data_IF_758234104091
#
_entry.id   IF_758234104091
#
_cell.length_a   1.000
_cell.length_b   1.000
_cell.length_c   1.000
_cell.angle_alpha   90.00
_cell.angle_beta   90.00
_cell.angle_gamma   90.00
#
_symmetry.space_group_name_H-M   'P 1'
#
loop_
_entity.id
_entity.type
_entity.pdbx_description
1 polymer ?
#
# COMPACT_ATOMS: atom_id res chain seq x y z
N UNK A 1 19.24 -2.21 12.67
CA UNK A 1 18.59 -1.10 12.28
C UNK A 1 17.08 -1.41 11.94
N UNK A 2 16.89 0.33 12.48
CA UNK A 2 14.95 -0.01 12.83
C UNK A 2 14.24 0.40 11.27
N UNK A 3 12.92 -0.15 11.57
CA UNK A 3 11.95 -0.04 10.12
C UNK A 3 11.29 1.06 10.79
N UNK A 4 10.48 1.86 10.14
CA UNK A 4 9.51 3.19 10.46
C UNK A 4 8.52 2.64 9.44
N UNK A 5 7.41 2.61 9.69
CA UNK A 5 6.23 1.97 8.12
C UNK A 5 5.53 2.93 9.14
N UNK A 6 5.16 3.95 7.76
CA UNK A 6 4.22 4.69 8.04
C UNK A 6 2.53 4.47 6.90
N UNK A 7 1.35 4.33 6.59
CA UNK A 7 0.23 3.75 5.80
C UNK A 7 0.28 5.61 5.35
N UNK A 8 0.37 5.59 4.42
CA UNK A 8 0.29 6.59 3.44
C UNK A 8 -1.86 7.25 3.12
N UNK A 9 -2.15 5.39 2.06
CA UNK A 9 -2.97 5.59 1.54
C UNK A 9 -3.74 4.42 1.50
N UNK A 10 -4.64 4.02 2.17
CA UNK A 10 -5.42 2.66 1.87
C UNK A 10 -7.09 2.93 1.12
N UNK A 11 -7.27 2.07 0.16
CA UNK A 11 -8.53 1.77 -1.14
C UNK A 11 -8.70 0.10 -1.25
N UNK A 12 -10.20 0.55 -1.36
CA UNK A 12 -10.61 -1.08 -2.24
C UNK A 12 -9.37 -2.29 -1.66
N UNK A 13 -9.00 -2.41 -0.48
CA UNK A 13 -8.57 -3.14 -0.03
C UNK A 13 -6.88 -3.38 -0.26
N UNK A 14 -6.61 -1.96 -1.18
CA UNK A 14 -4.98 -1.40 -1.61
C UNK A 14 -4.33 -0.82 -0.38
N UNK A 15 -2.91 -0.95 -0.39
CA UNK A 15 -2.60 0.03 1.09
C UNK A 15 -1.28 0.20 0.60
N UNK A 16 -1.03 1.71 0.68
CA UNK A 16 0.71 2.27 0.16
C UNK A 16 1.26 2.77 2.10
N UNK A 17 2.20 2.18 2.22
CA UNK A 17 3.12 2.53 2.94
C UNK A 17 4.54 3.29 2.64
N UNK A 18 4.98 4.30 3.26
CA UNK A 18 6.38 4.56 3.63
C UNK A 18 6.94 3.89 4.11
N UNK A 19 8.25 3.20 3.77
CA UNK A 19 9.03 2.58 4.33
C UNK A 19 10.55 3.11 4.68
N UNK A 20 10.65 3.21 6.01
CA UNK A 20 11.70 4.40 6.18
C UNK A 20 12.84 3.67 6.92
N UNK A 21 14.25 3.13 6.58
CA UNK A 21 15.18 2.46 7.11
C UNK A 21 15.88 3.27 8.34
N UNK A 22 15.94 2.99 9.38
CA UNK A 22 16.80 4.15 10.34
C UNK A 22 17.71 3.27 10.68
N UNK A 23 19.06 3.99 11.00
CA UNK A 23 20.14 4.22 11.30
C UNK A 23 20.43 5.42 12.48
N UNK A 24 21.10 4.90 13.51
CA UNK A 24 21.26 5.79 14.45
C UNK A 24 19.79 7.01 15.02
N UNK A 25 18.66 6.53 14.72
CA UNK A 25 17.87 7.22 14.48
C UNK A 25 17.92 8.39 13.12
N UNK A 26 18.78 8.63 12.60
CA UNK A 26 18.54 9.16 10.73
C UNK A 26 18.16 8.17 9.57
N UNK A 27 17.13 8.47 8.95
CA UNK A 27 16.62 7.96 7.82
C UNK A 27 17.81 8.13 6.73
N UNK A 28 18.10 6.36 6.71
CA UNK A 28 19.13 6.09 5.68
C UNK A 28 18.77 5.42 4.08
N UNK A 29 17.46 4.90 4.32
CA UNK A 29 16.36 5.01 3.20
C UNK A 29 15.48 5.30 2.99
N UNK A 30 15.02 5.56 2.18
CA UNK A 30 13.10 5.69 2.02
C UNK A 30 12.83 4.74 1.08
N UNK A 31 11.89 4.24 0.97
CA UNK A 31 11.05 2.86 -0.08
C UNK A 31 9.44 3.05 0.20
N UNK A 32 8.72 3.17 -0.74
CA UNK A 32 7.75 3.11 -0.51
C UNK A 32 6.84 1.65 -1.37
N UNK A 33 5.92 1.00 -0.42
CA UNK A 33 5.22 -0.35 -0.89
C UNK A 33 3.81 -0.70 -1.36
N UNK A 34 3.16 -0.82 -1.80
CA UNK A 34 2.13 -1.17 -2.73
C UNK A 34 1.20 -2.17 -2.20
N UNK A 35 0.82 -2.89 -1.63
CA UNK A 35 0.46 -4.35 -0.93
C UNK A 35 -1.24 -4.64 -1.50
N UNK A 36 -1.93 -5.48 -1.51
CA UNK A 36 -2.70 -5.53 -1.77
C UNK A 36 -3.66 -6.74 -1.17
N UNK A 37 -4.83 -7.27 -0.69
CA UNK A 37 -5.65 -8.11 -0.16
C UNK A 37 -5.49 -9.09 -1.44
N UNK A 38 -5.39 -9.05 -2.98
CA UNK A 38 -5.39 -9.87 -4.07
C UNK A 38 -4.40 -10.84 -3.32
N UNK A 39 -4.51 -11.87 -4.23
CA UNK A 39 -3.39 -13.07 -4.17
C UNK A 39 -2.03 -12.14 -5.30
N UNK A 40 -1.32 -11.40 -4.70
CA UNK A 40 -0.52 -10.62 -5.77
C UNK A 40 0.77 -10.54 -4.68
N UNK A 41 1.61 -10.41 -5.14
CA UNK A 41 3.25 -10.46 -4.43
C UNK A 41 3.07 -8.52 -4.41
N UNK A 42 3.36 -8.58 -2.71
CA UNK A 42 3.50 -6.90 -2.50
C UNK A 42 4.75 -6.10 -3.31
N UNK A 43 4.05 -4.89 -4.11
CA UNK A 43 5.59 -4.10 -5.02
C UNK A 43 6.07 -3.34 -3.84
N UNK A 44 7.42 -3.09 -3.76
CA UNK A 44 8.45 -1.88 -3.42
C UNK A 44 8.68 -1.19 -4.61
N UNK A 45 8.64 0.03 -4.15
CA UNK A 45 9.37 1.13 -5.31
C UNK A 45 9.99 2.00 -4.94
N UNK A 46 11.08 2.75 -5.13
CA UNK A 46 11.83 3.57 -4.41
C UNK A 46 11.68 5.21 -4.78
N UNK A 47 10.77 5.46 -5.56
CA UNK A 47 9.90 6.54 -5.78
C UNK A 47 8.68 6.89 -5.66
N UNK A 48 7.78 8.07 -4.84
CA UNK A 48 7.24 7.63 -4.29
C UNK A 48 5.87 8.10 -5.57
N UNK A 49 5.92 8.72 -6.55
CA UNK A 49 5.29 8.74 -7.75
C UNK A 49 4.87 7.55 -8.28
N UNK A 50 6.03 6.66 -8.53
CA UNK A 50 6.01 5.55 -9.01
C UNK A 50 4.86 4.44 -8.18
N UNK A 51 5.23 4.52 -7.09
CA UNK A 51 4.23 3.76 -6.23
C UNK A 51 3.19 4.41 -5.70
N UNK A 52 2.37 5.49 -5.86
CA UNK A 52 1.42 6.18 -6.28
C UNK A 52 0.43 5.71 -7.44
N UNK A 53 1.28 6.05 -8.85
CA UNK A 53 0.44 5.38 -9.82
C UNK A 53 0.33 3.76 -10.20
N UNK A 54 1.15 2.81 -9.48
CA UNK A 54 1.11 1.53 -9.03
C UNK A 54 -0.11 1.50 -8.16
N UNK A 55 -0.42 2.11 -7.15
CA UNK A 55 -1.17 1.99 -6.20
C UNK A 55 -2.55 2.43 -7.02
N UNK A 56 -2.81 3.48 -7.38
CA UNK A 56 -3.97 3.65 -8.44
C UNK A 56 -4.12 2.65 -9.21
N UNK A 57 -3.34 1.94 -10.04
CA UNK A 57 -3.35 0.78 -10.89
C UNK A 57 -4.24 -0.40 -10.11
N UNK A 58 -3.90 -0.68 -9.39
CA UNK A 58 -4.03 -1.56 -8.08
C UNK A 58 -5.29 -1.26 -7.57
N UNK A 59 -6.03 -0.18 -7.43
CA UNK A 59 -7.31 0.35 -6.83
C UNK A 59 -8.17 -0.12 -7.32
N UNK A 60 -8.41 0.02 -8.76
CA UNK A 60 -8.81 0.23 -10.29
C UNK A 60 -9.02 -1.35 -10.36
N UNK A 61 -7.85 -2.25 -10.26
CA UNK A 61 -8.23 -3.69 -10.68
C UNK A 61 -8.53 -4.54 -9.35
N UNK A 62 -8.48 -4.07 -7.95
CA UNK A 62 -9.37 -4.30 -7.11
C UNK A 62 -10.99 -4.02 -6.97
N UNK A 63 -11.42 -2.67 -7.51
CA UNK A 63 -12.64 -2.26 -6.96
C UNK A 63 -13.12 -3.21 -8.58
N UNK A 64 -12.54 -4.24 -9.42
CA UNK A 64 -13.00 -4.84 -10.40
C UNK A 64 -13.42 -6.44 -9.89
N UNK A 65 -12.58 -6.60 -8.96
CA UNK A 65 -12.52 -8.05 -8.23
C UNK A 65 -13.43 -8.22 -7.52
N UNK A 66 -14.57 -9.52 -7.50
CA UNK A 66 -15.20 -10.06 -6.92
C UNK A 66 -14.94 -10.53 -5.76
N UNK A 67 -13.92 -10.44 -4.74
CA UNK A 67 -13.82 -10.93 -3.66
C UNK A 67 -13.85 -9.56 -2.55
N UNK A 68 -12.69 -8.52 -3.52
CA UNK A 68 -12.68 -7.69 -2.93
C UNK A 68 -14.10 -6.83 -2.93
N UNK A 69 -14.84 -6.34 -3.96
CA UNK A 69 -15.97 -5.95 -3.51
C UNK A 69 -17.10 -7.10 -2.77
N UNK A 70 -17.39 -8.26 -2.38
CA UNK A 70 -18.31 -8.94 -1.53
C UNK A 70 -17.84 -8.25 -0.27
N UNK A 71 -16.20 -8.32 0.14
CA UNK A 71 -15.70 -7.64 1.08
C UNK A 71 -16.19 -6.24 1.60
N UNK A 72 -15.91 -5.29 0.60
CA UNK A 72 -16.22 -4.14 0.64
C UNK A 72 -17.60 -4.04 0.89
N UNK A 73 -18.29 -4.75 0.32
CA UNK A 73 -20.42 -4.75 0.70
C UNK A 73 -20.53 -5.62 2.43
N UNK A 74 -19.36 -6.30 2.69
CA UNK A 74 -19.56 -6.86 4.47
C UNK A 74 -19.04 -5.59 5.22
N UNK A 75 -18.35 -4.48 4.69
CA UNK A 75 -17.35 -3.12 5.49
C UNK A 75 -16.54 -3.98 6.01
N UNK A 76 -15.49 -4.99 5.21
CA UNK A 76 -14.37 -5.75 5.89
C UNK A 76 -13.25 -4.96 5.67
N UNK A 77 -13.38 -3.72 4.51
CA UNK A 77 -12.19 -2.82 4.30
C UNK A 77 -12.31 -1.61 5.09
N UNK A 78 -10.45 -1.23 5.82
CA UNK A 78 -10.21 0.30 5.91
C UNK A 78 -9.94 1.09 4.70
N UNK A 79 -10.80 2.12 4.60
CA UNK A 79 -10.19 3.05 3.76
C UNK A 79 -9.74 4.25 4.07
N UNK A 80 -8.52 4.91 4.05
CA UNK A 80 -7.84 5.97 4.32
C UNK A 80 -7.22 6.70 3.34
N UNK A 81 -7.42 7.73 3.37
CA UNK A 81 -7.57 8.86 2.39
C UNK A 81 -6.24 9.78 3.27
#
# INVERSE_FOLDING_TARGET
MATRKTLIKSRAGVRLQHIEQLARQQVVQSSWRVSTIRHNQPRIFADQTEAEDAFDVEVIASLTDPIVIDMQRRGLLEEFE
#
